data_IF_166700150516
#
_entry.id   IF_166700150516
#
_cell.length_a   1.000
_cell.length_b   1.000
_cell.length_c   1.000
_cell.angle_alpha   90.00
_cell.angle_beta   90.00
_cell.angle_gamma   90.00
#
_symmetry.space_group_name_H-M   'P 1'
#
loop_
_entity.id
_entity.type
_entity.pdbx_description
1 polymer ?
#
# COMPACT_ATOMS: atom_id res chain seq x y z
N UNK A 1 -4.38 -0.08 3.66
CA UNK A 1 -3.22 0.94 3.55
C UNK A 1 -2.77 1.30 4.55
N UNK A 2 -1.62 1.28 4.64
CA UNK A 2 -0.52 1.80 6.11
C UNK A 2 0.27 2.68 5.74
N UNK A 3 0.80 3.02 6.20
CA UNK A 3 2.02 4.57 5.94
C UNK A 3 3.34 3.73 7.20
N UNK A 4 4.15 3.33 5.95
CA UNK A 4 5.82 2.99 6.93
C UNK A 4 6.71 3.25 6.14
N UNK A 5 8.06 3.74 6.83
CA UNK A 5 9.03 3.76 6.94
C UNK A 5 10.34 2.72 7.24
N UNK A 6 11.34 3.09 6.62
CA UNK A 6 12.82 1.99 7.20
C UNK A 6 13.44 2.99 8.32
N UNK A 7 12.92 4.00 8.54
CA UNK A 7 13.58 3.85 9.60
C UNK A 7 12.04 4.49 10.83
N UNK A 8 12.31 4.65 12.20
CA UNK A 8 11.34 5.29 13.07
C UNK A 8 11.30 6.29 13.29
N UNK A 9 10.01 6.91 12.88
CA UNK A 9 9.51 8.36 12.94
C UNK A 9 8.96 8.49 14.00
N UNK A 10 9.34 9.84 14.75
CA UNK A 10 7.65 10.25 15.66
C UNK A 10 6.80 10.94 15.20
N UNK A 11 6.55 12.06 14.25
CA UNK A 11 5.42 12.17 13.45
C UNK A 11 5.70 12.24 12.18
N UNK A 12 4.29 12.88 11.57
CA UNK A 12 3.93 13.08 10.00
C UNK A 12 5.00 14.09 9.68
N UNK A 13 5.53 15.07 10.77
CA UNK A 13 6.02 15.69 10.03
C UNK A 13 7.78 15.61 8.89
N UNK A 14 7.98 14.30 10.16
CA UNK A 14 9.76 13.96 9.66
C UNK A 14 9.39 13.43 8.47
N UNK A 15 8.33 12.91 7.91
CA UNK A 15 8.36 12.53 6.27
C UNK A 15 9.07 13.36 5.21
N UNK A 16 9.40 14.94 5.71
CA UNK A 16 10.07 15.63 4.81
C UNK A 16 11.64 15.37 4.34
N UNK A 17 12.21 14.89 6.11
CA UNK A 17 13.54 14.72 6.18
C UNK A 17 13.79 13.35 5.85
N UNK A 18 12.87 11.89 5.95
CA UNK A 18 12.82 10.59 5.54
C UNK A 18 12.99 10.25 3.76
N UNK A 19 12.02 11.19 2.90
CA UNK A 19 11.83 11.73 2.09
C UNK A 19 10.52 10.88 1.96
N UNK A 20 9.54 11.02 0.43
CA UNK A 20 8.71 10.02 -0.24
C UNK A 20 8.99 9.03 -1.16
N UNK A 21 8.40 8.15 -1.19
CA UNK A 21 7.81 7.47 -2.06
C UNK A 21 6.24 7.31 -2.82
N UNK A 22 6.50 8.01 -3.93
CA UNK A 22 4.74 8.07 -4.09
C UNK A 22 4.52 6.76 -4.95
N UNK A 23 3.53 6.25 -4.15
CA UNK A 23 2.91 5.23 -5.18
C UNK A 23 1.42 5.41 -5.50
N UNK A 24 1.28 5.53 -6.97
CA UNK A 24 -0.43 5.92 -7.20
C UNK A 24 -0.83 4.79 -6.75
N UNK A 25 -2.21 5.24 -5.99
CA UNK A 25 -3.12 4.14 -5.72
C UNK A 25 -4.83 4.96 -6.59
N UNK A 26 -4.13 5.31 -7.11
CA UNK A 26 -5.69 6.48 -7.85
C UNK A 26 -6.35 7.23 -6.92
N UNK A 27 -6.85 8.47 -8.36
CA UNK A 27 -7.19 9.63 -7.82
C UNK A 27 -7.72 9.62 -6.51
N UNK A 28 -8.79 8.92 -5.78
CA UNK A 28 -9.14 8.98 -4.67
C UNK A 28 -8.54 8.62 -3.91
N UNK A 29 -7.69 7.64 -3.47
CA UNK A 29 -6.33 7.65 -2.52
C UNK A 29 -5.10 8.79 -2.44
N UNK A 30 -5.21 9.58 -4.02
CA UNK A 30 -4.01 10.24 -3.81
C UNK A 30 -4.64 11.94 -3.35
N UNK A 31 -5.97 12.30 -3.11
CA UNK A 31 -6.85 13.47 -2.80
C UNK A 31 -6.60 12.77 -1.43
N UNK A 32 -6.96 11.76 -0.43
CA UNK A 32 -6.69 11.23 0.63
C UNK A 32 -5.20 11.83 1.08
N UNK A 33 -4.29 10.94 0.31
CA UNK A 33 -3.20 11.72 0.84
C UNK A 33 -2.41 13.00 1.22
N UNK A 34 -2.68 14.03 -0.49
CA UNK A 34 -2.34 15.24 -0.39
C UNK A 34 -3.12 15.93 1.06
N UNK A 35 -4.21 15.55 1.19
CA UNK A 35 -5.14 16.30 2.58
C UNK A 35 -4.31 16.30 3.98
N UNK A 36 -3.49 14.87 4.15
CA UNK A 36 -3.33 14.65 4.98
C UNK A 36 -1.74 14.26 5.10
N UNK A 37 -0.81 14.04 4.30
CA UNK A 37 0.34 14.08 4.13
C UNK A 37 1.11 15.69 4.37
N UNK A 38 1.82 16.30 5.01
CA UNK A 38 2.21 17.95 5.47
C UNK A 38 2.89 17.79 3.00
N UNK A 39 2.72 18.76 3.12
CA UNK A 39 3.78 19.16 1.92
C UNK A 39 4.36 18.72 1.59
N UNK A 40 5.12 18.03 0.97
CA UNK A 40 6.59 17.54 0.55
C UNK A 40 7.09 17.96 -0.41
N UNK A 41 8.26 17.98 -0.87
CA UNK A 41 9.15 18.25 -2.22
C UNK A 41 8.72 17.07 -3.08
N UNK A 42 9.53 16.88 -4.39
CA UNK A 42 8.97 15.99 -5.11
C UNK A 42 9.13 14.40 -4.70
N UNK A 43 8.79 13.70 -4.94
CA UNK A 43 9.25 12.62 -4.60
C UNK A 43 10.71 11.33 -4.74
N UNK A 44 10.97 11.01 -4.29
CA UNK A 44 12.16 10.39 -4.72
C UNK A 44 11.86 9.23 -5.66
N UNK A 45 10.94 8.59 -5.75
CA UNK A 45 10.54 7.75 -6.28
C UNK A 45 8.59 7.95 -6.90
N UNK A 46 8.14 8.05 -8.27
CA UNK A 46 7.20 7.86 -8.47
C UNK A 46 6.87 6.55 -9.38
N UNK A 47 5.81 5.83 -9.05
CA UNK A 47 5.69 4.30 -9.23
C UNK A 47 3.97 4.21 -9.25
N UNK A 48 3.69 3.04 -10.49
CA UNK A 48 2.09 2.61 -9.68
C UNK A 48 2.56 1.33 -9.18
N UNK A 49 3.08 0.73 -9.30
CA UNK A 49 4.11 -0.68 -9.00
C UNK A 49 4.29 -0.83 -7.22
N UNK A 50 3.54 -1.39 -6.57
CA UNK A 50 3.49 -1.42 -5.16
C UNK A 50 5.06 -2.34 -4.46
N UNK A 51 5.50 -3.31 -5.38
CA UNK A 51 6.21 -3.77 -5.59
C UNK A 51 7.75 -2.99 -5.82
N UNK A 52 8.04 -2.32 -6.95
CA UNK A 52 8.79 -1.21 -7.15
C UNK A 52 9.16 -0.54 -5.74
N UNK A 53 7.78 -0.01 -5.31
CA UNK A 53 8.18 1.29 -4.06
C UNK A 53 8.57 0.67 -2.89
N UNK A 54 8.13 -1.12 -2.45
CA UNK A 54 8.53 -1.31 -1.77
C UNK A 54 10.32 -1.94 -1.33
N UNK A 55 10.59 -2.63 -2.74
CA UNK A 55 12.21 -2.63 -3.13
C UNK A 55 12.93 -1.15 -3.25
N UNK A 56 12.31 -0.43 -3.59
CA UNK A 56 12.86 1.19 -3.46
C UNK A 56 13.14 1.40 -1.90
N UNK A 57 11.90 1.48 -1.31
CA UNK A 57 11.72 1.72 0.49
C UNK A 57 12.85 0.81 1.47
N UNK A 58 13.04 -0.45 0.72
CA UNK A 58 13.97 -1.17 1.26
C UNK A 58 15.16 -0.95 1.04
N UNK A 59 15.79 -0.54 -0.13
CA UNK A 59 17.35 -0.20 -0.54
C UNK A 59 17.60 1.12 -0.11
N UNK A 60 16.99 1.86 -0.70
CA UNK A 60 17.34 3.73 -0.63
C UNK A 60 16.28 4.16 0.82
N UNK A 61 15.50 3.70 1.33
CA UNK A 61 15.08 4.05 2.47
C UNK A 61 13.65 5.60 1.98
N UNK A 62 12.99 6.04 2.91
CA UNK A 62 11.95 6.68 2.93
C UNK A 62 10.51 6.47 3.47
N UNK A 63 9.78 6.52 3.15
CA UNK A 63 8.36 6.67 3.83
C UNK A 63 7.28 6.48 2.08
N UNK A 64 6.38 5.29 2.71
CA UNK A 64 5.28 5.09 1.77
C UNK A 64 3.81 4.42 1.98
N UNK A 65 3.32 4.57 1.20
CA UNK A 65 1.50 3.97 1.81
C UNK A 65 1.98 2.42 0.87
N UNK A 66 1.78 1.19 1.61
CA UNK A 66 1.58 0.22 1.36
C UNK A 66 0.45 -0.70 1.85
N UNK A 67 0.26 -2.06 0.83
CA UNK A 67 -0.82 -2.96 1.43
C UNK A 67 0.03 -3.43 2.59
N UNK A 68 -0.70 -3.48 3.92
CA UNK A 68 -0.47 -4.36 5.34
C UNK A 68 0.56 -5.64 5.02
N UNK A 69 -0.40 -6.48 4.13
CA UNK A 69 -0.26 -8.01 3.95
C UNK A 69 1.12 -7.64 3.07
N UNK A 70 1.25 -6.89 2.56
CA UNK A 70 2.82 -6.61 1.56
C UNK A 70 4.28 -6.88 2.74
N UNK A 71 3.92 -5.84 3.91
CA UNK A 71 4.70 -5.07 4.37
C UNK A 71 4.84 -5.80 6.15
N UNK A 72 4.51 -7.13 6.06
CA UNK A 72 3.97 -7.00 7.41
C UNK A 72 5.52 -8.32 7.98
N UNK A 73 6.02 -8.98 6.44
CA UNK A 73 7.49 -9.49 7.12
C UNK A 73 8.47 -8.81 7.73
N UNK A 74 8.23 -7.25 7.22
CA UNK A 74 9.05 -6.55 7.54
C UNK A 74 9.22 -5.39 8.76
N UNK A 75 7.74 -5.88 8.83
CA UNK A 75 7.66 -5.00 10.55
C UNK A 75 7.90 -5.86 11.78
N UNK A 76 7.29 -6.94 11.27
CA UNK A 76 8.29 -8.46 12.37
C UNK A 76 9.58 -8.18 12.26
N UNK A 77 10.47 -7.48 11.30
CA UNK A 77 12.05 -8.00 11.37
C UNK A 77 12.17 -7.00 11.51
N UNK A 78 11.69 -5.59 12.00
CA UNK A 78 12.53 -4.28 12.45
C UNK A 78 12.88 -3.63 11.20
N UNK A 79 12.67 -4.05 10.10
CA UNK A 79 13.22 -3.45 8.84
C UNK A 79 12.34 -2.34 8.46
N UNK A 80 10.85 -2.34 8.48
CA UNK A 80 9.97 -1.22 8.32
C UNK A 80 8.99 -0.91 9.42
N UNK A 81 9.21 0.22 10.06
CA UNK A 81 8.11 0.40 10.95
C UNK A 81 6.84 1.52 10.44
N UNK A 82 6.08 1.62 10.97
CA UNK A 82 4.54 2.20 10.96
C UNK A 82 5.04 3.50 11.23
N UNK A 83 4.49 4.80 10.47
CA UNK A 83 4.37 6.11 10.91
C UNK A 83 3.56 6.32 11.57
N UNK A 84 3.85 7.37 12.93
CA UNK A 84 2.67 7.32 14.18
C UNK A 84 1.63 8.16 13.36
N UNK A 85 0.38 8.39 13.42
CA UNK A 85 -0.73 9.43 13.27
C UNK A 85 -0.90 9.29 12.14
N UNK A 86 -0.88 8.57 11.00
CA UNK A 86 -1.38 8.19 9.96
C UNK A 86 -2.44 7.50 9.61
N UNK A 87 -3.38 7.87 8.68
CA UNK A 87 -4.57 7.52 8.83
C UNK A 87 -4.23 5.93 8.09
N UNK A 88 -5.24 4.84 8.71
CA UNK A 88 -4.99 3.53 7.93
C UNK A 88 -6.54 3.52 7.17
N UNK A 89 -5.53 3.39 5.40
CA UNK A 89 -6.86 3.98 4.29
C UNK A 89 -7.32 2.48 4.41
N UNK A 90 -8.84 1.99 4.70
CA UNK A 90 -9.22 0.63 4.06
C UNK A 90 -9.42 1.02 2.78
N UNK A 91 -9.37 -0.52 2.08
CA UNK A 91 -9.73 -0.59 0.56
C UNK A 91 -10.62 -1.93 0.60
N UNK A 92 -11.43 -1.95 0.07
CA UNK A 92 -12.25 -3.04 -0.91
C UNK A 92 -11.74 -3.91 -1.74
N UNK A 93 -11.91 -5.04 -1.72
CA UNK A 93 -11.33 -5.85 -2.92
C UNK A 93 -12.52 -6.25 -3.58
N UNK A 94 -13.20 -6.42 -4.95
CA UNK A 94 -13.88 -6.60 -5.62
C UNK A 94 -13.63 -7.76 -6.90
N UNK A 95 -14.34 -8.74 -7.19
CA UNK A 95 -14.16 -9.57 -7.91
C UNK A 95 -14.95 -9.14 -8.47
N UNK A 96 -14.90 -8.99 -10.28
CA UNK A 96 -15.95 -8.70 -11.45
C UNK A 96 -16.36 -9.99 -12.04
N UNK A 97 -16.98 -10.53 -12.68
CA UNK A 97 -17.08 -11.79 -13.52
C UNK A 97 -18.66 -11.35 -13.73
N UNK A 98 -18.84 -11.65 -15.22
CA UNK A 98 -20.17 -11.88 -16.41
C UNK A 98 -20.59 -13.22 -15.56
N UNK A 99 -22.30 -12.90 -15.31
CA UNK A 99 -23.04 -13.84 -15.09
C UNK A 99 -23.77 -14.76 -16.31
N UNK A 100 -23.13 -14.33 -17.08
CA UNK A 100 -23.88 -15.11 -18.91
C UNK A 100 -22.70 -15.85 -18.91
N UNK A 101 -21.37 -15.88 -18.65
CA UNK A 101 -20.29 -16.40 -19.20
C UNK A 101 -20.50 -18.26 -19.85
N UNK A 102 -20.76 -18.29 -20.77
CA UNK A 102 -20.20 -20.07 -21.16
C UNK A 102 -19.18 -20.61 -19.81
N UNK A 103 -18.10 -20.11 -19.53
CA UNK A 103 -17.48 -20.42 -18.76
C UNK A 103 -17.94 -20.59 -17.11
N UNK A 104 -19.01 -19.90 -16.64
CA UNK A 104 -19.31 -19.77 -15.30
C UNK A 104 -18.76 -20.85 -14.49
N UNK A 105 -18.96 -21.93 -14.68
CA UNK A 105 -19.26 -23.33 -14.21
C UNK A 105 -17.54 -23.44 -13.78
N UNK A 106 -16.40 -23.44 -15.13
CA UNK A 106 -15.11 -22.67 -14.67
C UNK A 106 -14.91 -22.26 -13.76
N UNK A 107 -15.36 -20.99 -13.69
CA UNK A 107 -14.64 -20.22 -13.17
C UNK A 107 -15.10 -20.17 -11.86
N UNK A 108 -15.88 -21.28 -11.17
CA UNK A 108 -16.89 -20.85 -9.83
C UNK A 108 -15.32 -21.61 -8.56
N UNK A 109 -14.69 -22.94 -9.47
CA UNK A 109 -13.58 -22.91 -8.75
C UNK A 109 -12.25 -21.72 -8.15
N UNK A 110 -12.27 -21.11 -9.13
CA UNK A 110 -11.61 -19.92 -8.92
C UNK A 110 -11.75 -18.48 -8.19
N UNK A 111 -13.09 -18.64 -8.31
CA UNK A 111 -14.43 -17.46 -7.42
C UNK A 111 -13.81 -18.04 -5.71
N UNK A 112 -13.96 -19.24 -5.90
CA UNK A 112 -13.96 -19.85 -4.42
C UNK A 112 -12.69 -19.70 -3.82
N UNK A 113 -11.39 -19.97 -4.02
CA UNK A 113 -10.22 -19.72 -4.10
C UNK A 113 -10.12 -18.77 -3.69
N UNK A 114 -10.32 -17.42 -5.07
CA UNK A 114 -10.09 -16.04 -4.65
C UNK A 114 -10.99 -15.76 -3.09
N UNK A 115 -12.33 -15.78 -3.08
CA UNK A 115 -12.89 -15.36 -1.64
C UNK A 115 -12.34 -15.72 -0.62
N UNK A 116 -11.72 -17.07 -0.46
CA UNK A 116 -10.85 -17.80 0.51
C UNK A 116 -9.84 -16.93 1.00
N UNK A 117 -8.65 -16.44 -0.16
CA UNK A 117 -7.32 -15.89 -0.50
C UNK A 117 -8.14 -14.39 0.25
N UNK A 118 -9.08 -13.37 -0.31
CA UNK A 118 -8.95 -12.08 0.15
C UNK A 118 -9.63 -12.28 1.50
N UNK A 119 -9.69 -13.29 2.01
CA UNK A 119 -10.50 -13.39 3.40
C UNK A 119 -9.72 -13.44 4.60
N UNK A 120 -8.47 -13.33 4.15
CA UNK A 120 -7.11 -13.34 4.99
C UNK A 120 -6.11 -12.24 4.84
N UNK A 121 -6.80 -11.19 4.35
CA UNK A 121 -5.64 -10.13 3.88
C UNK A 121 -6.43 -8.98 5.04
#
# INVERSE_FOLDING_TARGET
>A
MVLCSNKRLASLHDISQAGYVFIDWGTAFNMHQAKHIPALSAPMLHTEQSKIGLDFLLAKGGTAFLPKSMIEPYLKNERLFLVPQADNIKRDVYLIYSRVSERLQQLNPVIEVLKRLIRQV
#
